data_IF_844947494030
#
_entry.id   IF_844947494030
#
_cell.length_a   1.000
_cell.length_b   1.000
_cell.length_c   1.000
_cell.angle_alpha   90.00
_cell.angle_beta   90.00
_cell.angle_gamma   90.00
#
_symmetry.space_group_name_H-M   'P 1'
#
loop_
_entity.id
_entity.type
_entity.pdbx_description
1 polymer ?
#
# COMPACT_ATOMS: atom_id res chain seq x y z
N UNK A 1 -0.73 9.96 47.85
CA UNK A 1 -0.60 8.74 47.02
C UNK A 1 -1.45 9.16 45.91
N UNK A 2 -0.50 9.33 44.77
CA UNK A 2 -1.70 9.57 43.85
C UNK A 2 -1.22 8.78 43.04
N UNK A 3 -2.04 7.84 42.39
CA UNK A 3 -1.90 6.66 41.61
C UNK A 3 -2.37 7.13 40.27
N UNK A 4 -0.94 6.71 39.68
CA UNK A 4 -0.55 7.25 38.08
C UNK A 4 -0.97 5.94 37.38
N UNK A 5 -2.61 6.32 36.72
CA UNK A 5 -3.00 5.25 35.78
C UNK A 5 -2.54 5.78 34.83
N UNK A 6 -1.67 4.74 34.11
CA UNK A 6 -1.16 5.03 32.84
C UNK A 6 -2.37 4.02 32.47
N UNK A 7 -2.66 5.11 31.69
CA UNK A 7 -3.79 4.54 30.16
C UNK A 7 -2.88 4.24 29.16
N UNK A 8 -2.88 2.47 29.09
CA UNK A 8 -1.89 2.16 27.96
C UNK A 8 -2.86 2.68 26.47
N UNK A 9 -2.46 3.47 26.05
CA UNK A 9 -3.13 3.64 24.65
C UNK A 9 -2.72 2.62 24.10
N UNK A 10 -4.10 1.71 23.52
CA UNK A 10 -4.16 0.45 22.84
C UNK A 10 -3.79 0.98 21.46
N UNK A 11 -2.56 1.00 21.18
CA UNK A 11 -2.05 1.39 19.53
C UNK A 11 -2.69 0.41 18.80
N UNK A 12 -3.49 0.15 17.91
CA UNK A 12 -4.35 -0.47 17.25
C UNK A 12 -2.84 -1.24 16.36
N UNK A 13 -2.55 -2.45 16.09
CA UNK A 13 -1.32 -2.61 15.41
C UNK A 13 -1.61 -2.76 14.16
N UNK A 14 -0.77 -2.01 13.05
CA UNK A 14 -0.98 -2.69 11.37
C UNK A 14 -0.76 -3.76 11.18
N UNK A 15 -2.59 -4.32 10.38
CA UNK A 15 -1.77 -5.54 9.69
C UNK A 15 -2.69 -5.99 9.29
N UNK A 16 -2.41 -6.75 7.95
CA UNK A 16 -2.87 -7.33 6.78
C UNK A 16 -3.76 -8.57 6.75
N UNK A 17 -4.61 -8.63 6.09
CA UNK A 17 -5.32 -10.10 5.35
C UNK A 17 -4.95 -10.42 4.24
N UNK A 18 -4.79 -11.84 4.05
CA UNK A 18 -5.01 -12.52 2.69
C UNK A 18 -5.93 -13.38 2.81
N UNK A 19 -6.88 -13.09 1.92
CA UNK A 19 -8.33 -13.80 1.71
C UNK A 19 -8.94 -14.42 0.51
N UNK A 20 -9.50 -15.13 0.33
CA UNK A 20 -10.60 -15.31 -1.02
C UNK A 20 -11.72 -15.05 -0.90
N UNK A 21 -12.61 -14.60 -1.79
CA UNK A 21 -13.90 -14.30 -1.94
C UNK A 21 -14.29 -14.95 -3.40
N UNK A 22 -16.26 -14.81 -3.05
CA UNK A 22 -16.50 -15.12 -4.63
C UNK A 22 -16.33 -16.88 -4.87
N UNK A 23 -16.34 -17.33 -4.25
CA UNK A 23 -16.12 -18.66 -4.29
C UNK A 23 -14.60 -19.02 -4.76
N UNK A 24 -13.65 -18.36 -4.17
CA UNK A 24 -12.13 -18.44 -4.45
C UNK A 24 -12.40 -18.27 -6.07
N UNK A 25 -12.70 -17.03 -6.63
CA UNK A 25 -12.83 -16.47 -8.04
C UNK A 25 -11.87 -15.61 -7.83
N UNK A 26 -11.62 -14.83 -6.67
CA UNK A 26 -11.09 -13.76 -6.39
C UNK A 26 -9.90 -13.83 -5.08
N UNK A 27 -9.56 -13.48 -5.21
CA UNK A 27 -8.08 -13.09 -4.17
C UNK A 27 -7.82 -11.93 -3.47
N UNK A 28 -7.82 -11.57 -2.14
CA UNK A 28 -7.79 -10.00 -1.86
C UNK A 28 -6.94 -10.13 -0.69
N UNK A 29 -5.82 -9.07 -0.42
CA UNK A 29 -5.26 -8.57 0.22
C UNK A 29 -5.67 -7.05 0.79
N UNK A 30 -6.07 -6.85 2.43
CA UNK A 30 -6.12 -5.72 3.03
C UNK A 30 -5.39 -5.59 3.84
N UNK A 31 -4.98 -4.06 4.25
CA UNK A 31 -4.06 -3.95 5.54
C UNK A 31 -4.44 -2.17 5.61
N UNK A 32 -4.35 -2.12 7.02
CA UNK A 32 -4.06 -1.31 7.83
C UNK A 32 -2.28 -0.49 7.69
N UNK A 33 -2.19 0.80 7.78
CA UNK A 33 -0.95 1.11 7.57
C UNK A 33 -0.21 2.55 8.02
N UNK A 34 -1.13 2.83 9.59
CA UNK A 34 -1.26 3.98 10.23
C UNK A 34 0.36 4.14 10.78
N UNK A 35 0.65 3.18 11.44
CA UNK A 35 1.71 2.88 12.43
C UNK A 35 3.33 2.82 11.36
N UNK A 36 3.32 1.99 10.48
CA UNK A 36 3.80 1.80 9.88
C UNK A 36 4.11 3.24 8.91
N UNK A 37 3.53 4.00 8.10
CA UNK A 37 3.87 4.70 7.24
C UNK A 37 4.00 6.25 8.25
N UNK A 38 3.61 6.16 9.79
CA UNK A 38 4.24 7.62 10.43
C UNK A 38 5.68 7.10 11.05
N UNK A 39 5.52 5.70 11.47
CA UNK A 39 7.24 5.33 11.54
C UNK A 39 8.23 5.69 10.33
N UNK A 40 7.66 5.44 9.29
CA UNK A 40 8.74 5.74 8.03
C UNK A 40 9.03 7.60 8.10
N UNK A 41 7.80 8.13 8.20
CA UNK A 41 7.82 9.10 8.29
C UNK A 41 8.72 10.05 9.52
N UNK A 42 8.54 9.59 10.73
CA UNK A 42 9.16 10.25 11.31
C UNK A 42 10.93 9.84 11.22
N UNK A 43 11.43 8.46 10.76
CA UNK A 43 12.50 7.77 10.41
C UNK A 43 13.71 9.24 8.96
N UNK A 44 12.57 9.23 7.87
CA UNK A 44 12.91 9.99 6.97
C UNK A 44 12.77 11.66 6.93
N UNK A 45 11.69 12.27 7.40
CA UNK A 45 11.29 13.18 8.14
C UNK A 45 10.54 13.50 7.05
N UNK A 46 9.30 13.05 6.27
CA UNK A 46 9.14 13.20 5.03
C UNK A 46 8.11 14.08 5.09
N UNK A 47 7.81 15.37 4.32
CA UNK A 47 7.02 16.04 3.95
C UNK A 47 5.58 15.58 3.41
N UNK A 48 4.07 16.48 3.41
CA UNK A 48 2.98 15.47 3.57
C UNK A 48 3.09 14.80 2.34
N UNK A 49 3.60 15.40 0.71
CA UNK A 49 3.41 14.67 -0.58
C UNK A 49 4.38 13.32 -0.44
N UNK A 50 5.36 13.77 0.10
CA UNK A 50 6.82 12.51 -0.04
C UNK A 50 5.57 11.79 0.74
N UNK A 51 5.33 11.70 1.99
CA UNK A 51 4.71 10.85 2.79
C UNK A 51 3.41 9.96 2.72
N UNK A 52 2.72 10.82 1.51
CA UNK A 52 1.88 10.24 1.04
C UNK A 52 2.12 9.32 -0.08
N UNK A 53 3.17 9.21 -1.19
CA UNK A 53 3.93 8.55 -2.22
C UNK A 53 4.48 7.16 -1.59
N UNK A 54 5.57 7.67 -0.77
CA UNK A 54 6.08 6.60 0.21
C UNK A 54 5.39 6.03 0.82
N UNK A 55 4.43 6.52 1.58
CA UNK A 55 3.71 5.38 2.53
C UNK A 55 2.61 4.23 1.77
N UNK A 56 1.94 4.84 0.33
CA UNK A 56 1.51 4.25 -0.58
C UNK A 56 2.27 3.00 -1.05
N UNK A 57 3.57 3.31 -1.49
CA UNK A 57 4.45 2.65 -1.93
C UNK A 57 4.75 1.27 -0.86
N UNK A 58 4.82 1.53 0.41
CA UNK A 58 5.44 0.86 1.46
C UNK A 58 4.04 0.16 1.99
N UNK A 59 2.81 0.49 1.60
CA UNK A 59 1.85 0.02 2.14
C UNK A 59 1.23 -0.96 1.02
N UNK A 60 1.64 -1.10 -0.63
CA UNK A 60 1.26 -2.18 -1.37
C UNK A 60 2.38 -3.15 -0.90
N UNK A 61 3.57 -2.58 -0.88
CA UNK A 61 4.75 -3.67 -1.06
C UNK A 61 4.68 -4.25 0.26
N UNK A 62 3.72 -3.78 1.59
CA UNK A 62 4.18 -4.83 2.31
C UNK A 62 3.07 -6.45 2.35
N UNK A 63 1.93 -5.63 2.03
CA UNK A 63 1.18 -6.57 1.20
C UNK A 63 1.56 -7.54 -0.09
N UNK A 64 2.45 -6.96 -0.87
CA UNK A 64 3.23 -7.57 -1.85
C UNK A 64 4.19 -8.74 -0.98
N UNK A 65 4.63 -8.27 -0.38
CA UNK A 65 5.54 -9.02 0.23
C UNK A 65 5.32 -10.57 1.06
N UNK A 66 3.61 -10.49 1.84
CA UNK A 66 3.01 -11.46 1.65
C UNK A 66 2.20 -12.21 0.46
N UNK A 67 2.66 -12.24 -0.43
CA UNK A 67 2.68 -13.00 -2.18
C UNK A 67 3.65 -14.17 -1.47
N UNK A 68 4.42 -13.94 -1.02
CA UNK A 68 5.99 -14.69 -1.21
C UNK A 68 5.98 -15.15 0.13
N UNK A 69 7.22 -16.30 -0.46
CA UNK A 69 6.98 -17.37 0.72
C UNK A 69 8.24 -17.35 1.86
N UNK A 70 8.36 -17.65 3.69
CA UNK A 70 9.89 -17.57 3.89
C UNK A 70 10.40 -16.76 4.00
N UNK A 71 12.23 -16.67 3.58
CA UNK A 71 13.04 -15.94 3.00
C UNK A 71 13.21 -14.99 1.78
N UNK A 72 11.66 -15.01 1.29
CA UNK A 72 11.69 -14.27 -0.06
C UNK A 72 11.62 -13.55 0.12
N UNK A 73 12.11 -11.81 -0.85
CA UNK A 73 12.06 -10.76 -0.89
C UNK A 73 11.60 -10.21 -1.67
N UNK A 74 11.07 -9.03 -2.03
CA UNK A 74 11.02 -8.45 -2.73
C UNK A 74 11.31 -6.55 -2.62
N UNK A 75 12.14 -6.06 -3.94
CA UNK A 75 12.54 -4.64 -3.50
C UNK A 75 11.71 -3.92 -4.62
N UNK A 76 11.12 -3.27 -4.39
CA UNK A 76 10.04 -2.19 -5.03
C UNK A 76 10.79 -1.26 -5.44
N UNK A 77 10.89 -0.64 -6.55
CA UNK A 77 11.43 0.94 -7.03
C UNK A 77 11.01 1.83 -7.69
N UNK A 78 10.44 2.78 -7.58
CA UNK A 78 9.54 3.89 -7.86
C UNK A 78 10.44 4.98 -8.40
N UNK A 79 10.72 5.33 -10.04
CA UNK A 79 11.77 5.47 -10.23
C UNK A 79 10.76 7.07 -11.65
N UNK A 80 10.94 8.12 -10.79
CA UNK A 80 9.83 9.29 -11.57
C UNK A 80 11.13 10.30 -11.97
N UNK A 81 10.31 10.96 -12.71
CA UNK A 81 10.86 12.40 -13.09
C UNK A 81 10.62 13.91 -12.25
N UNK A 82 9.57 13.52 -11.49
CA UNK A 82 9.19 14.38 -10.28
C UNK A 82 10.06 14.84 -9.44
N UNK A 83 9.76 15.85 -8.16
CA UNK A 83 11.07 16.06 -7.57
C UNK A 83 11.21 15.28 -6.38
N UNK A 84 10.41 13.88 -6.21
CA UNK A 84 10.46 12.84 -5.17
C UNK A 84 11.96 12.22 -6.03
N UNK A 85 11.96 12.11 -6.83
CA UNK A 85 13.30 11.24 -7.52
C UNK A 85 12.39 9.81 -7.17
N UNK A 86 13.48 9.16 -6.61
CA UNK A 86 12.93 7.49 -6.07
C UNK A 86 13.09 7.18 -5.44
N UNK A 87 11.94 5.89 -5.24
CA UNK A 87 11.22 5.75 -4.05
C UNK A 87 12.17 4.01 -3.85
N UNK A 88 12.34 3.80 -3.08
CA UNK A 88 12.82 2.18 -2.88
C UNK A 88 12.35 1.48 -1.61
N UNK A 89 11.92 0.17 -1.59
CA UNK A 89 11.53 -0.46 -0.82
C UNK A 89 11.73 -1.66 -0.71
N UNK A 90 11.49 -2.53 0.20
CA UNK A 90 12.09 -3.38 0.24
C UNK A 90 11.02 -4.22 1.39
N UNK A 91 10.11 -5.38 1.52
CA UNK A 91 9.16 -5.95 1.76
C UNK A 91 9.54 -7.89 1.72
N UNK A 92 9.02 -8.59 2.69
CA UNK A 92 9.15 -10.30 3.44
C UNK A 92 8.03 -10.45 3.18
N UNK A 93 7.87 -11.58 3.33
CA UNK A 93 6.90 -13.02 3.98
C UNK A 93 6.62 -12.06 5.55
N UNK A 94 7.13 -11.51 6.03
CA UNK A 94 6.95 -12.13 7.54
C UNK A 94 5.76 -10.74 8.04
N UNK A 95 5.86 -9.43 6.62
CA UNK A 95 5.30 -8.24 6.68
C UNK A 95 6.22 -7.34 7.48
N UNK A 96 7.13 -7.51 7.32
CA UNK A 96 8.47 -6.56 7.30
C UNK A 96 8.80 -5.46 6.40
N UNK A 97 8.50 -4.41 6.24
CA UNK A 97 9.09 -3.21 5.47
C UNK A 97 9.80 -2.09 5.98
N UNK A 98 10.83 -2.03 5.00
CA UNK A 98 12.18 -1.04 4.78
C UNK A 98 12.18 -0.08 3.55
N UNK A 99 12.49 0.92 3.36
CA UNK A 99 12.79 1.66 1.73
C UNK A 99 13.48 3.06 2.51
N UNK A 100 14.07 3.55 1.24
CA UNK A 100 14.47 4.92 1.00
C UNK A 100 13.80 5.82 -0.04
N UNK A 101 13.85 7.32 0.29
CA UNK A 101 13.28 8.21 -0.44
C UNK A 101 14.22 9.25 -0.55
N UNK A 102 14.57 9.69 -2.32
CA UNK A 102 15.31 9.98 -2.40
C UNK A 102 15.31 11.66 -1.75
N UNK A 103 14.35 12.65 -2.14
CA UNK A 103 13.41 13.78 -1.56
C UNK A 103 12.81 13.81 -1.23
N UNK A 104 12.64 13.67 0.19
CA UNK A 104 11.68 13.85 1.58
C UNK A 104 10.63 15.00 1.17
N UNK A 105 11.25 16.17 0.78
CA UNK A 105 10.96 17.49 1.62
C UNK A 105 10.54 18.06 0.52
N UNK A 106 8.71 17.44 -0.09
CA UNK A 106 8.26 17.96 -1.14
C UNK A 106 6.24 17.87 -0.43
N UNK A 107 6.05 19.12 -1.11
CA UNK A 107 4.81 19.47 -0.56
C UNK A 107 4.33 19.92 -1.75
N UNK A 108 3.60 19.48 -2.36
CA UNK A 108 2.58 19.79 -3.92
C UNK A 108 0.87 19.03 -3.91
N UNK A 109 0.09 20.09 -4.00
CA UNK A 109 -1.02 20.10 -3.69
C UNK A 109 -1.88 20.46 -5.31
N UNK A 110 -3.31 20.37 -5.42
CA UNK A 110 -3.61 20.38 -6.21
C UNK A 110 -4.14 21.75 -6.01
N UNK A 111 -4.12 22.80 -6.70
CA UNK A 111 -4.40 23.85 -6.75
C UNK A 111 -5.80 24.22 -7.52
N UNK A 112 -6.32 23.53 -8.66
CA UNK A 112 -7.52 23.60 -9.61
C UNK A 112 -8.47 22.36 -9.60
N UNK A 113 -9.55 22.20 -9.91
CA UNK A 113 -10.61 21.10 -10.46
C UNK A 113 -10.84 20.33 -9.31
N UNK A 114 -11.58 19.47 -9.36
CA UNK A 114 -12.39 18.38 -7.98
C UNK A 114 -10.89 17.92 -6.84
N UNK A 115 -10.08 17.37 -7.32
CA UNK A 115 -9.18 17.29 -6.17
C UNK A 115 -8.45 19.19 -5.86
N UNK A 116 -9.09 19.87 -5.83
CA UNK A 116 -8.13 21.14 -5.46
C UNK A 116 -8.11 21.23 -3.48
N UNK A 117 -7.01 21.38 -3.07
CA UNK A 117 -6.17 21.19 -1.51
C UNK A 117 -5.89 19.88 -1.45
N UNK A 118 -6.03 18.69 -2.48
CA UNK A 118 -5.37 17.41 -1.73
C UNK A 118 -3.95 17.50 -2.44
N UNK A 119 -3.70 16.44 -2.06
CA UNK A 119 -2.22 16.11 -2.11
C UNK A 119 -1.66 15.84 -3.80
N UNK A 120 -1.03 16.32 -4.25
CA UNK A 120 -0.75 16.09 -5.80
C UNK A 120 0.42 15.08 -5.77
N UNK A 121 0.52 13.85 -5.11
CA UNK A 121 1.09 12.65 -5.72
C UNK A 121 1.93 12.33 -7.13
N UNK A 122 0.68 12.33 -7.64
CA UNK A 122 0.84 12.16 -9.10
C UNK A 122 2.16 12.96 -9.90
N UNK A 123 1.74 14.57 -9.52
CA UNK A 123 3.13 15.65 -9.97
C UNK A 123 4.63 15.25 -9.24
N UNK A 124 4.81 15.16 -7.61
CA UNK A 124 5.50 14.47 -6.87
C UNK A 124 6.34 13.57 -7.46
N UNK A 125 5.52 12.28 -8.17
CA UNK A 125 6.18 11.50 -8.95
C UNK A 125 6.62 11.86 -9.81
N UNK A 126 6.05 12.23 -10.97
CA UNK A 126 5.97 12.36 -12.09
C UNK A 126 6.24 10.92 -13.51
N UNK A 127 6.54 11.50 -14.30
CA UNK A 127 6.28 10.16 -15.27
C UNK A 127 7.68 9.34 -14.99
N UNK A 128 7.88 7.63 -15.13
CA UNK A 128 8.67 6.82 -14.99
C UNK A 128 8.55 5.09 -14.83
N UNK A 129 9.29 5.02 -13.94
CA UNK A 129 8.95 3.17 -13.93
C UNK A 129 9.29 2.70 -12.42
N UNK A 130 8.20 1.84 -12.93
CA UNK A 130 7.71 1.16 -11.24
C UNK A 130 8.46 -0.23 -11.79
N UNK A 131 9.72 -1.01 -10.74
CA UNK A 131 10.47 -1.86 -10.97
C UNK A 131 9.89 -2.89 -9.74
N UNK A 132 10.05 -3.94 -10.20
CA UNK A 132 9.88 -5.09 -8.73
C UNK A 132 10.85 -5.97 -8.71
N UNK A 133 11.94 -6.10 -8.30
CA UNK A 133 12.78 -7.13 -8.21
C UNK A 133 12.80 -8.07 -6.88
N UNK A 134 12.60 -9.72 -7.51
CA UNK A 134 12.12 -10.87 -6.55
C UNK A 134 13.18 -11.65 -6.28
N UNK A 135 13.64 -11.36 -5.35
CA UNK A 135 14.61 -12.62 -4.77
C UNK A 135 13.87 -13.57 -3.80
N UNK A 136 13.84 -14.86 -4.74
CA UNK A 136 13.30 -16.35 -4.37
C UNK A 136 14.12 -17.09 -3.36
N UNK A 137 15.26 -16.80 -3.38
CA UNK A 137 16.46 -17.46 -2.66
C UNK A 137 16.80 -18.95 -4.15
N UNK A 138 16.80 -18.22 -5.19
CA UNK A 138 17.37 -18.83 -6.29
C UNK A 138 18.40 -18.12 -6.87
N UNK A 139 19.00 -18.66 -7.88
CA UNK A 139 20.40 -18.21 -8.15
C UNK A 139 20.32 -16.79 -8.50
N UNK A 140 19.43 -16.80 -9.30
CA UNK A 140 19.28 -15.34 -10.04
C UNK A 140 18.22 -14.32 -9.60
N UNK A 141 17.85 -13.00 -9.10
CA UNK A 141 16.74 -12.12 -9.44
C UNK A 141 15.98 -12.22 -10.53
N UNK A 142 14.81 -11.83 -10.11
CA UNK A 142 13.79 -11.68 -10.87
C UNK A 142 13.32 -10.32 -11.44
N UNK A 143 13.61 -9.70 -12.13
CA UNK A 143 13.42 -7.76 -12.29
C UNK A 143 12.22 -7.96 -13.64
N UNK A 144 11.25 -7.06 -13.20
CA UNK A 144 10.32 -6.64 -14.09
C UNK A 144 9.86 -5.14 -13.75
N UNK A 145 9.46 -4.37 -14.77
CA UNK A 145 9.41 -3.35 -14.78
C UNK A 145 8.09 -3.01 -15.66
N UNK A 146 7.37 -1.64 -15.45
CA UNK A 146 6.21 -1.26 -15.92
C UNK A 146 6.19 0.22 -16.00
N UNK A 147 6.05 1.21 -16.89
CA UNK A 147 6.12 2.92 -16.88
C UNK A 147 4.51 2.79 -15.87
N UNK A 148 5.01 3.73 -15.31
CA UNK A 148 3.99 4.89 -14.26
C UNK A 148 3.16 5.22 -15.24
N UNK A 149 1.88 5.40 -14.51
CA UNK A 149 0.35 5.71 -16.07
C UNK A 149 0.29 7.05 -15.20
N UNK A 150 -0.12 7.15 -13.76
CA UNK A 150 -0.31 8.27 -13.07
C UNK A 150 0.06 8.69 -12.19
N UNK A 151 1.24 8.37 -11.56
CA UNK A 151 2.45 8.30 -10.45
C UNK A 151 1.22 8.61 -8.82
N UNK A 152 0.39 8.11 -8.95
CA UNK A 152 -0.82 7.74 -8.16
C UNK A 152 -0.21 7.26 -7.16
N UNK A 153 0.10 5.57 -7.35
CA UNK A 153 0.99 4.93 -7.32
C UNK A 153 0.05 3.42 -7.28
N UNK A 154 -1.27 4.08 -6.76
CA UNK A 154 -2.43 2.71 -6.89
C UNK A 154 -2.42 2.29 -8.47
N UNK A 155 -2.74 3.31 -9.38
CA UNK A 155 -2.94 2.79 -10.50
C UNK A 155 -1.43 2.07 -11.08
N UNK A 156 -0.34 2.72 -11.11
CA UNK A 156 1.03 1.90 -11.61
C UNK A 156 1.39 0.40 -11.15
N UNK A 157 0.56 -0.03 -9.91
CA UNK A 157 0.38 -1.47 -9.48
C UNK A 157 -0.58 -2.33 -9.94
N UNK A 158 -1.51 -1.53 -10.52
CA UNK A 158 -2.56 -2.35 -11.00
C UNK A 158 -2.00 -2.48 -11.77
N UNK A 159 -1.42 -1.65 -13.01
CA UNK A 159 -1.07 -1.35 -14.54
C UNK A 159 0.22 -2.56 -14.23
N UNK A 160 1.33 -2.68 -12.88
CA UNK A 160 2.25 -3.91 -12.83
C UNK A 160 1.65 -5.11 -12.79
N UNK A 161 0.78 -4.95 -12.42
CA UNK A 161 -0.05 -6.44 -12.22
C UNK A 161 -0.46 -7.24 -13.25
N UNK A 162 -0.98 -6.25 -13.91
CA UNK A 162 -1.46 -6.81 -15.50
C UNK A 162 -0.75 -7.21 -16.12
N UNK A 163 0.29 -6.38 -16.59
CA UNK A 163 1.34 -6.13 -17.63
C UNK A 163 2.78 -7.30 -17.71
N UNK A 164 2.88 -7.50 -16.10
CA UNK A 164 4.19 -7.91 -15.78
C UNK A 164 4.31 -9.40 -14.97
N UNK A 165 2.83 -9.40 -13.90
CA UNK A 165 2.37 -10.59 -13.58
C UNK A 165 1.60 -11.40 -14.16
N UNK A 166 0.82 -10.69 -15.25
CA UNK A 166 -0.31 -11.17 -16.03
C UNK A 166 -1.74 -11.17 -15.25
N UNK A 167 -1.72 -10.75 -13.99
CA UNK A 167 -3.33 -11.12 -13.23
C UNK A 167 -3.79 -9.94 -13.42
N UNK A 168 -5.21 -10.18 -13.74
CA UNK A 168 -5.75 -8.63 -13.71
C UNK A 168 -5.88 -8.53 -12.08
N UNK A 169 -6.19 -7.30 -11.31
CA UNK A 169 -6.00 -6.59 -10.21
C UNK A 169 -6.86 -5.14 -10.33
N UNK A 170 -6.93 -5.08 -9.19
CA UNK A 170 -6.96 -3.76 -8.81
C UNK A 170 -6.20 -3.41 -7.30
N UNK A 171 -5.75 -2.52 -7.50
CA UNK A 171 -4.84 -1.21 -6.07
C UNK A 171 -5.56 -0.24 -5.67
N UNK A 172 -6.39 -0.47 -4.62
CA UNK A 172 -6.38 0.90 -3.59
C UNK A 172 -5.90 1.23 -2.83
N UNK A 173 -4.95 2.43 -2.46
CA UNK A 173 -4.18 3.07 -1.28
C UNK A 173 -4.15 4.33 -1.08
N UNK A 174 -4.21 4.41 0.31
CA UNK A 174 -4.31 5.58 0.61
C UNK A 174 -3.98 6.25 1.57
N UNK A 175 -2.95 7.31 1.75
CA UNK A 175 -2.86 8.14 3.03
C UNK A 175 -3.20 9.29 3.07
N UNK A 176 -3.61 9.71 4.54
CA UNK A 176 -3.56 10.09 4.80
C UNK A 176 -3.25 11.32 5.90
N UNK A 177 -2.88 12.86 5.33
CA UNK A 177 -1.74 13.46 6.60
C UNK A 177 -2.52 14.56 6.26
N UNK A 178 -2.30 15.09 8.14
CA UNK A 178 -2.51 16.22 8.72
C UNK A 178 -2.03 17.70 8.38
N UNK A 179 -2.34 18.67 9.30
CA UNK A 179 -1.92 20.11 9.26
C UNK A 179 -0.69 20.08 9.99
N UNK A 180 -0.63 19.12 10.64
CA UNK A 180 0.80 19.02 11.54
C UNK A 180 1.71 18.19 11.01
N UNK A 181 1.52 17.93 9.95
CA UNK A 181 2.16 16.66 9.09
C UNK A 181 1.95 15.05 9.48
N UNK A 182 1.65 14.70 10.72
CA UNK A 182 1.01 13.37 11.30
C UNK A 182 0.06 12.72 10.33
N UNK A 183 0.17 11.09 10.20
CA UNK A 183 -0.05 10.10 9.38
C UNK A 183 -1.56 10.12 10.38
N UNK A 184 -2.33 10.36 9.75
CA UNK A 184 -4.05 10.07 10.51
C UNK A 184 -4.64 8.47 9.90
N UNK A 185 -4.44 8.33 8.70
CA UNK A 185 -5.02 7.36 8.37
C UNK A 185 -4.46 6.81 7.07
N UNK A 186 -3.94 5.23 6.65
CA UNK A 186 -2.96 4.61 6.22
C UNK A 186 -3.47 3.53 5.79
N UNK A 187 -3.78 2.93 4.58
CA UNK A 187 -3.65 1.86 4.18
C UNK A 187 -4.42 1.57 2.93
N UNK A 188 -4.18 0.02 2.60
CA UNK A 188 -5.09 -0.64 1.22
C UNK A 188 -5.25 -1.82 0.89
N UNK A 189 -5.72 -1.86 -0.62
CA UNK A 189 -5.99 -3.47 -1.11
C UNK A 189 -5.45 -3.69 -2.07
N UNK A 190 -5.08 -5.02 -2.55
CA UNK A 190 -5.14 -5.66 -3.44
C UNK A 190 -6.16 -6.44 -3.94
N UNK A 191 -6.83 -6.43 -5.06
CA UNK A 191 -8.15 -7.70 -5.15
C UNK A 191 -7.25 -8.02 -6.99
N UNK A 192 -7.26 -9.33 -7.00
CA UNK A 192 -6.70 -10.23 -8.31
C UNK A 192 -7.98 -11.25 -8.80
N UNK A 193 -8.02 -11.25 -9.69
CA UNK A 193 -9.10 -12.15 -10.37
C UNK A 193 -8.16 -13.13 -10.71
N UNK A 194 -8.82 -15.00 -10.03
CA UNK A 194 -8.16 -15.84 -10.48
C UNK A 194 -8.34 -16.20 -11.78
N UNK A 195 -7.75 -17.28 -12.75
CA UNK A 195 -7.87 -18.07 -13.79
C UNK A 195 -9.10 -18.47 -13.73
N UNK A 196 -9.98 -18.54 -14.58
CA UNK A 196 -11.77 -19.06 -14.57
C UNK A 196 -12.68 -18.01 -14.13
N UNK A 197 -12.43 -16.78 -13.72
CA UNK A 197 -13.16 -16.29 -13.31
C UNK A 197 -14.49 -15.86 -14.00
N UNK A 198 -15.66 -15.98 -13.60
CA UNK A 198 -16.98 -16.02 -14.26
C UNK A 198 -17.30 -14.55 -14.66
N UNK A 199 -17.69 -13.66 -15.81
CA UNK A 199 -18.00 -12.67 -15.95
C UNK A 199 -19.02 -12.32 -14.64
N UNK A 200 -20.07 -13.00 -14.24
CA UNK A 200 -20.75 -12.53 -13.14
C UNK A 200 -19.93 -12.02 -12.08
N UNK A 201 -19.16 -12.50 -11.68
CA UNK A 201 -17.77 -11.95 -10.60
C UNK A 201 -17.75 -10.90 -11.31
N UNK A 202 -16.55 -10.75 -11.90
CA UNK A 202 -15.98 -9.50 -12.94
C UNK A 202 -16.78 -8.15 -12.76
N UNK A 203 -17.99 -8.12 -13.07
CA UNK A 203 -19.07 -7.33 -13.12
C UNK A 203 -19.26 -6.65 -11.81
N UNK A 204 -19.79 -7.55 -11.07
CA UNK A 204 -20.03 -7.48 -9.38
C UNK A 204 -18.82 -6.78 -9.19
N UNK A 205 -17.15 -7.20 -9.17
CA UNK A 205 -16.00 -6.42 -8.86
C UNK A 205 -16.10 -5.48 -9.02
N UNK A 206 -16.39 -5.13 -10.19
CA UNK A 206 -16.24 -3.61 -10.87
C UNK A 206 -16.78 -2.65 -10.22
N UNK A 207 -18.44 -3.23 -10.18
CA UNK A 207 -19.40 -1.93 -9.61
C UNK A 207 -19.08 -2.05 -8.00
N UNK A 208 -18.14 -3.03 -7.46
CA UNK A 208 -17.34 -2.16 -5.97
C UNK A 208 -16.68 -1.58 -5.64
N UNK A 209 -15.51 -1.83 -7.01
CA UNK A 209 -13.97 -0.61 -6.79
C UNK A 209 -14.76 0.80 -7.57
N UNK A 210 -15.75 0.41 -8.27
CA UNK A 210 -16.30 1.84 -8.84
C UNK A 210 -17.23 2.50 -7.79
N UNK A 211 -17.52 2.23 -6.79
CA UNK A 211 -18.58 2.65 -5.52
C UNK A 211 -17.86 2.69 -4.20
N UNK A 212 -16.67 1.89 -4.28
CA UNK A 212 -15.49 1.84 -3.05
C UNK A 212 -15.11 3.27 -2.69
N UNK A 213 -14.89 3.84 -1.26
CA UNK A 213 -15.29 4.93 -0.44
C UNK A 213 -13.29 5.14 -0.48
N UNK A 214 -12.59 6.20 -0.82
CA UNK A 214 -11.42 6.09 -0.78
C UNK A 214 -10.20 5.35 0.54
N UNK A 215 -9.40 4.57 0.18
CA UNK A 215 -8.82 3.47 1.67
C UNK A 215 -8.92 4.36 2.83
N UNK A 216 -8.23 5.82 2.95
CA UNK A 216 -7.87 6.77 3.90
C UNK A 216 -8.85 7.13 4.46
N UNK A 217 -10.39 7.06 3.87
CA UNK A 217 -11.38 7.48 4.01
C UNK A 217 -11.86 6.86 5.20
N UNK A 218 -12.10 5.04 4.76
CA UNK A 218 -12.77 3.97 5.51
C UNK A 218 -12.24 3.75 6.75
N UNK A 219 -10.85 3.87 6.74
CA UNK A 219 -9.46 4.19 7.78
C UNK A 219 -9.88 4.84 8.74
N UNK A 220 -9.93 6.37 8.38
CA UNK A 220 -9.92 7.06 9.48
C UNK A 220 -11.86 7.37 9.92
N UNK A 221 -12.57 6.72 9.11
CA UNK A 221 -13.56 6.52 9.77
C UNK A 221 -13.83 5.23 10.62
N UNK A 222 -12.61 4.55 10.92
CA UNK A 222 -12.41 3.40 11.64
C UNK A 222 -12.64 2.26 11.49
N UNK A 223 -12.84 2.05 10.03
CA UNK A 223 -12.69 1.03 9.54
C UNK A 223 -11.67 -0.20 9.61
N UNK A 224 -12.23 -1.27 10.25
CA UNK A 224 -11.10 -2.26 10.02
C UNK A 224 -10.36 -2.79 9.09
N UNK A 225 -9.35 -3.61 8.92
CA UNK A 225 -9.38 -4.61 7.51
C UNK A 225 -10.50 -5.53 7.24
N UNK A 226 -11.20 -6.27 7.97
CA UNK A 226 -11.87 -6.93 8.05
C UNK A 226 -13.43 -6.00 7.34
N UNK A 227 -13.54 -5.40 8.10
CA UNK A 227 -14.92 -4.40 7.41
C UNK A 227 -14.66 -3.87 5.81
N UNK A 228 -13.13 -3.37 5.38
CA UNK A 228 -13.09 -3.14 4.55
C UNK A 228 -12.85 -4.76 3.75
N UNK A 229 -12.50 -5.49 4.29
CA UNK A 229 -12.74 -6.87 3.34
C UNK A 229 -14.09 -7.40 3.14
N UNK A 230 -14.77 -7.10 3.89
CA UNK A 230 -16.98 -7.93 3.82
C UNK A 230 -16.86 -6.36 3.10
N UNK A 231 -16.50 -5.27 2.70
CA UNK A 231 -17.20 -4.89 1.55
C UNK A 231 -16.41 -4.91 -0.13
N UNK A 232 -15.19 -5.40 0.11
CA UNK A 232 -14.49 -5.55 -1.24
C UNK A 232 -15.47 -7.08 -1.68
N UNK A 233 -15.63 -7.85 -0.46
CA UNK A 233 -15.99 -9.25 -1.14
C UNK A 233 -17.35 -9.30 -1.12
N UNK A 234 -18.13 -8.36 -0.92
CA UNK A 234 -19.76 -8.60 -0.99
C UNK A 234 -20.14 -9.51 0.14
N UNK A 235 -19.65 -9.43 1.17
CA UNK A 235 -20.01 -10.47 2.59
C UNK A 235 -19.59 -11.83 2.02
N UNK A 236 -18.54 -12.24 0.75
CA UNK A 236 -18.45 -13.53 0.22
C UNK A 236 -16.36 -13.85 1.08
N UNK A 237 -16.20 -13.60 1.52
CA UNK A 237 -14.76 -13.78 2.02
C UNK A 237 -14.35 -15.15 2.97
N UNK A 238 -13.74 -15.65 2.72
CA UNK A 238 -12.80 -16.52 3.46
C UNK A 238 -11.84 -15.96 3.96
N UNK A 239 -11.30 -15.26 5.10
CA UNK A 239 -10.11 -14.97 5.37
C UNK A 239 -9.16 -16.19 5.97
N UNK A 240 -7.47 -15.93 5.34
CA UNK A 240 -6.54 -17.17 5.00
C UNK A 240 -5.91 -16.91 6.75
N UNK A 241 -5.00 -16.18 6.52
CA UNK A 241 -4.25 -15.36 6.98
C UNK A 241 -4.18 -13.63 7.76
N UNK A 242 -3.91 -13.62 8.42
CA UNK A 242 -3.39 -12.53 9.41
C UNK A 242 -2.06 -11.99 9.65
N UNK A 243 -1.70 -11.28 8.93
CA UNK A 243 -0.18 -10.97 9.22
C UNK A 243 0.08 -9.28 10.07
N UNK A 244 0.72 -9.00 11.04
CA UNK A 244 1.08 -7.90 11.68
C UNK A 244 2.10 -7.37 10.72
N UNK A 245 2.19 -6.04 10.53
CA UNK A 245 3.19 -5.25 9.51
C UNK A 245 3.84 -4.61 9.95
N UNK A 246 4.67 -3.95 9.83
CA UNK A 246 5.73 -3.22 10.61
C UNK A 246 6.58 -2.44 9.59
N UNK A 247 7.02 -1.18 9.99
CA UNK A 247 8.71 -0.78 9.51
C UNK A 247 9.51 -0.49 10.32
N UNK A 248 10.68 -1.74 9.72
CA UNK A 248 11.28 -2.47 10.46
C UNK A 248 13.29 -1.96 9.87
N UNK A 249 13.46 -1.56 9.95
CA UNK A 249 14.81 -0.93 9.81
C UNK A 249 15.80 -1.81 10.98
N UNK A 250 16.75 -2.32 10.05
CA UNK A 250 17.96 -2.97 10.68
C UNK A 250 19.26 -2.02 10.64
N UNK A 251 18.82 -1.13 9.48
CA UNK A 251 20.31 -0.52 9.68
C UNK A 251 20.98 0.05 11.14
N UNK A 252 22.02 -0.11 11.59
CA UNK A 252 22.76 0.87 12.80
C UNK A 252 23.43 1.56 11.64
N UNK A 253 23.11 2.91 12.54
CA UNK A 253 24.11 4.03 12.07
C UNK A 253 25.23 4.11 12.95
N UNK A 254 26.26 2.94 12.04
CA UNK A 254 27.82 3.07 12.94
C UNK A 254 27.80 4.76 12.93
#
# INVERSE_FOLDING_TARGET
MVQCLMESEHIMKDYAIKSYAFNKEVRIYVATSTNLVEEARKIHQTWPTATAAFGRTLTVSAMMGLMYKEEETITVRVKGNGPIGTMLVEANAQGEVRGEIQNPFVYIKYEDGPKKGKLNVGAAVGSGFLHVTKDLKMKDYFTSSSELQSGEIGDDFTYYFVLSEQVPSSVGVGVLVDVDQHVLASGGYILQLMPEVSEQTITRVEDIIKTIKPMSTLIQEGHTPEDILHILADGTETILERHLISYTCHCSKE
#
